data_IF_759940419185
#
_entry.id   IF_759940419185
#
_cell.length_a   1.000
_cell.length_b   1.000
_cell.length_c   1.000
_cell.angle_alpha   90.00
_cell.angle_beta   90.00
_cell.angle_gamma   90.00
#
_symmetry.space_group_name_H-M   'P 1'
#
loop_
_entity.id
_entity.type
_entity.pdbx_description
1 polymer ?
#
# COMPACT_ATOMS: atom_id res chain seq x y z
N UNK A 1 -9.61 -7.19 -1.65
CA UNK A 1 -9.26 -5.53 -1.34
C UNK A 1 -7.74 -5.46 -2.25
N UNK A 2 -7.04 -6.14 -1.69
CA UNK A 2 -5.14 -6.02 -2.09
C UNK A 2 -5.78 -6.76 -3.92
N UNK A 3 -6.61 -7.02 -4.55
CA UNK A 3 -6.59 -7.79 -5.52
C UNK A 3 -6.99 -5.91 -6.02
N UNK A 4 -7.63 -5.35 -6.00
CA UNK A 4 -8.27 -4.27 -6.54
C UNK A 4 -7.38 -3.25 -6.46
N UNK A 5 -6.55 -2.71 -5.31
CA UNK A 5 -5.56 -2.31 -5.65
C UNK A 5 -4.28 -2.49 -6.54
N UNK A 6 -4.31 -3.47 -7.10
CA UNK A 6 -3.78 -3.94 -8.09
C UNK A 6 -3.97 -4.11 -9.43
N UNK A 7 -5.20 -3.79 -9.79
CA UNK A 7 -5.88 -3.80 -10.75
C UNK A 7 -7.07 -2.84 -11.28
N UNK A 8 -7.45 -1.92 -10.62
CA UNK A 8 -8.15 -0.95 -10.44
C UNK A 8 -7.55 0.61 -9.88
N UNK A 9 -7.52 1.28 -10.86
CA UNK A 9 -7.49 2.86 -10.44
C UNK A 9 -7.99 3.57 -9.36
N UNK A 10 -7.70 4.12 -8.34
CA UNK A 10 -8.33 4.38 -7.08
C UNK A 10 -8.70 5.85 -7.58
N UNK A 11 -10.07 6.10 -7.70
CA UNK A 11 -11.10 7.71 -7.48
C UNK A 11 -11.15 8.27 -6.39
N UNK A 12 -10.89 9.48 -5.65
CA UNK A 12 -11.16 10.47 -4.80
C UNK A 12 -12.22 9.71 -4.35
N UNK A 13 -13.30 9.17 -5.30
CA UNK A 13 -14.81 8.93 -4.96
C UNK A 13 -14.62 7.53 -4.01
N UNK A 14 -13.98 6.60 -4.47
CA UNK A 14 -13.44 5.55 -3.63
C UNK A 14 -12.53 6.25 -2.07
N UNK A 15 -12.08 7.11 -2.50
CA UNK A 15 -11.02 7.37 -0.87
C UNK A 15 -11.76 8.31 -0.39
N UNK A 16 -12.21 8.97 -0.19
CA UNK A 16 -13.30 10.01 0.25
C UNK A 16 -13.71 9.62 1.90
N UNK A 17 -14.00 8.11 1.60
CA UNK A 17 -14.51 7.70 2.79
C UNK A 17 -13.40 7.26 3.89
N UNK A 18 -12.36 7.20 3.59
CA UNK A 18 -11.37 6.68 4.21
C UNK A 18 -10.51 7.68 5.13
N UNK A 19 -9.98 7.59 6.23
CA UNK A 19 -9.42 8.38 7.04
C UNK A 19 -7.75 8.59 6.27
N UNK A 20 -7.26 9.78 6.91
CA UNK A 20 -5.78 10.09 6.39
C UNK A 20 -4.71 8.31 6.90
N UNK A 21 -4.94 8.20 8.32
CA UNK A 21 -4.33 6.44 8.73
C UNK A 21 -4.31 5.68 8.04
N UNK A 22 -6.04 5.41 7.61
CA UNK A 22 -6.40 4.20 6.26
C UNK A 22 -6.06 4.01 5.10
N UNK A 23 -5.83 5.37 4.50
CA UNK A 23 -5.20 5.53 3.23
C UNK A 23 -3.38 5.51 2.96
N UNK A 24 -2.70 5.75 4.13
CA UNK A 24 -1.28 5.32 4.46
C UNK A 24 -1.12 3.68 4.79
N UNK A 25 -2.13 3.02 5.34
CA UNK A 25 -2.43 1.97 5.44
C UNK A 25 -2.51 0.66 4.19
N UNK A 26 -3.40 1.65 2.93
CA UNK A 26 -3.85 0.76 1.81
C UNK A 26 -2.74 1.15 1.00
N UNK A 27 -1.87 2.70 1.26
CA UNK A 27 -0.43 2.49 0.50
C UNK A 27 0.08 1.44 0.46
N UNK A 28 0.40 1.05 1.72
CA UNK A 28 1.67 0.46 2.22
C UNK A 28 1.39 -1.02 2.16
N UNK A 29 -0.12 -1.45 2.12
CA UNK A 29 0.06 -2.63 1.30
C UNK A 29 -0.03 -3.36 0.51
N UNK A 30 0.42 -2.04 -0.76
CA UNK A 30 0.51 -2.49 -2.56
C UNK A 30 2.17 -2.83 -1.67
N UNK A 31 2.77 -2.18 -0.99
CA UNK A 31 4.02 -2.06 -0.98
C UNK A 31 4.64 -3.61 -0.22
N UNK A 32 3.25 -4.16 0.66
CA UNK A 32 3.93 -4.89 1.60
C UNK A 32 3.01 -6.11 0.77
N UNK A 33 2.27 -6.30 -0.34
CA UNK A 33 2.04 -7.25 -0.81
C UNK A 33 3.36 -8.09 -2.08
N UNK A 34 4.19 -7.17 -2.27
CA UNK A 34 5.57 -6.99 -3.04
C UNK A 34 6.84 -7.62 -1.82
N UNK A 35 6.03 -7.62 -0.85
CA UNK A 35 7.35 -8.09 -0.06
C UNK A 35 8.34 -6.93 0.67
N UNK A 36 7.97 -5.91 0.59
CA UNK A 36 8.73 -4.50 1.35
C UNK A 36 8.46 -4.79 2.52
N UNK A 37 9.88 -4.48 3.30
CA UNK A 37 10.47 -4.26 4.16
C UNK A 37 10.67 -3.28 5.24
N UNK A 38 9.60 -2.87 5.79
CA UNK A 38 8.92 -1.77 6.41
C UNK A 38 9.72 -1.34 7.34
N UNK A 39 10.75 -0.46 7.57
CA UNK A 39 11.49 0.27 8.67
C UNK A 39 10.64 0.94 9.81
N UNK A 40 9.37 0.89 9.90
CA UNK A 40 8.21 1.85 10.73
C UNK A 40 7.90 0.81 11.77
N UNK A 41 8.31 0.95 12.62
CA UNK A 41 7.97 -0.25 13.42
C UNK A 41 6.07 -0.38 13.64
N UNK A 42 5.25 0.48 13.12
CA UNK A 42 3.81 0.36 13.15
C UNK A 42 3.62 -0.17 12.07
N UNK A 43 3.97 -0.10 10.95
CA UNK A 43 3.72 -1.00 9.60
C UNK A 43 4.22 -2.50 9.86
N UNK A 44 5.17 -2.53 10.38
CA UNK A 44 5.79 -3.89 10.50
C UNK A 44 4.85 -4.83 11.63
N UNK A 45 4.27 -4.38 12.54
CA UNK A 45 4.00 -4.58 13.73
C UNK A 45 2.33 -4.95 12.94
N UNK A 46 1.59 -3.94 12.39
CA UNK A 46 0.95 -3.88 11.45
C UNK A 46 0.33 -5.05 10.45
N UNK A 47 1.51 -4.93 9.67
CA UNK A 47 1.75 -6.10 8.96
C UNK A 47 2.13 -7.46 9.22
N UNK A 48 2.44 -7.57 10.15
CA UNK A 48 3.72 -8.58 10.32
C UNK A 48 2.59 -9.39 11.10
N UNK A 49 1.12 -9.04 11.64
CA UNK A 49 0.12 -9.83 11.72
C UNK A 49 -0.31 -10.72 10.57
N UNK A 50 -0.11 -10.53 9.42
CA UNK A 50 -1.41 -11.17 8.42
C UNK A 50 -0.38 -12.36 7.93
N UNK A 51 -0.95 -13.30 8.19
CA UNK A 51 -0.20 -14.53 7.10
C UNK A 51 0.51 -14.50 5.97
N UNK A 52 -0.37 -13.48 5.25
CA UNK A 52 0.25 -13.47 3.35
C UNK A 52 1.38 -12.45 3.60
N UNK A 53 1.59 -11.88 4.77
CA UNK A 53 2.61 -10.98 4.34
C UNK A 53 4.43 -11.25 4.86
N UNK A 54 4.90 -11.26 3.42
CA UNK A 54 6.05 -11.75 3.86
C UNK A 54 7.46 -10.98 3.44
N UNK A 55 8.32 -10.34 4.02
CA UNK A 55 9.22 -9.19 4.18
C UNK A 55 10.36 -10.05 3.29
N UNK A 56 10.56 -9.33 2.24
CA UNK A 56 11.99 -10.33 1.08
C UNK A 56 13.07 -8.74 0.62
N UNK A 57 12.24 -7.82 0.35
CA UNK A 57 12.74 -6.76 -0.87
C UNK A 57 13.28 -5.44 0.78
N UNK A 58 14.11 -4.89 0.33
CA UNK A 58 14.47 -3.20 0.52
C UNK A 58 13.86 -2.34 0.00
N UNK A 59 13.46 -2.61 -1.50
CA UNK A 59 13.34 -2.03 -2.45
C UNK A 59 12.36 -2.44 -3.57
N UNK A 60 11.29 -2.21 -3.79
CA UNK A 60 10.34 -2.98 -4.66
C UNK A 60 9.65 -2.12 -6.02
N UNK A 61 10.34 -0.79 -5.95
CA UNK A 61 10.14 0.25 -7.00
C UNK A 61 9.99 0.15 -8.45
N UNK A 62 10.79 -1.34 -8.94
CA UNK A 62 10.75 -1.83 -10.34
C UNK A 62 9.58 -3.20 -10.22
N UNK A 63 9.22 -3.53 -8.89
CA UNK A 63 8.16 -4.74 -8.98
C UNK A 63 6.91 -3.93 -9.16
N UNK A 64 6.80 -3.01 -8.76
CA UNK A 64 5.21 -2.28 -8.99
C UNK A 64 5.22 -2.10 -10.44
N UNK A 65 3.51 -2.43 -10.45
CA UNK A 65 2.96 -2.16 -12.27
C UNK A 65 2.36 -1.19 -12.33
N UNK A 66 2.14 -0.19 -13.51
CA UNK A 66 1.54 0.73 -13.62
C UNK A 66 0.53 1.54 -12.80
N UNK A 67 -0.29 0.38 -12.58
CA UNK A 67 -1.73 0.80 -11.98
C UNK A 67 -1.36 1.08 -10.27
N UNK A 68 -0.62 0.25 -9.80
CA UNK A 68 0.14 0.24 -8.35
C UNK A 68 0.85 2.11 -8.21
N UNK A 69 1.75 1.83 -9.44
CA UNK A 69 2.52 3.33 -9.15
C UNK A 69 1.70 4.36 -9.04
N UNK A 70 0.23 4.65 -9.94
CA UNK A 70 -0.47 5.31 -9.64
C UNK A 70 -1.23 5.69 -8.48
N UNK A 71 -1.87 4.24 -8.41
CA UNK A 71 -2.32 4.47 -6.81
C UNK A 71 -1.41 4.76 -5.70
N UNK A 72 -0.70 4.62 -5.24
CA UNK A 72 0.43 4.65 -4.88
C UNK A 72 0.65 6.15 -4.64
N UNK A 73 0.73 6.82 -5.98
CA UNK A 73 0.80 8.24 -5.79
C UNK A 73 -0.35 8.89 -5.73
N UNK A 74 -2.09 8.76 -5.62
CA UNK A 74 -2.95 9.28 -5.66
C UNK A 74 -3.04 9.14 -4.06
N UNK A 75 -2.71 8.37 -3.40
CA UNK A 75 -3.21 7.98 -2.00
C UNK A 75 -1.60 8.86 -1.15
N UNK A 76 -0.70 8.74 -1.38
CA UNK A 76 0.36 9.94 -1.28
C UNK A 76 0.05 11.28 -1.08
N UNK A 77 -0.96 11.43 -2.33
CA UNK A 77 -1.20 13.19 -2.39
C UNK A 77 -2.38 13.02 -1.32
N UNK A 78 -3.48 12.57 -0.75
CA UNK A 78 -4.73 13.00 -0.17
C UNK A 78 -4.63 11.81 1.34
N UNK A 79 -3.00 11.30 1.58
CA UNK A 79 -2.85 11.45 3.12
C UNK A 79 -2.43 12.74 3.82
N UNK A 80 -1.20 13.63 2.71
CA UNK A 80 -1.02 14.68 3.67
C UNK A 80 -2.06 15.76 3.91
#
# INVERSE_FOLDING_TARGET
MLEKLSTVELSYEDLKSYSKDEKRILRNAIFAKHGYIFKSEDLKNYFGQFAWYAPKYSDINDQLNPIEKRNVGVLKILEE
#
